data_IF_474769365567
#
_entry.id   IF_474769365567
#
_cell.length_a   1.000
_cell.length_b   1.000
_cell.length_c   1.000
_cell.angle_alpha   90.00
_cell.angle_beta   90.00
_cell.angle_gamma   90.00
#
_symmetry.space_group_name_H-M   'P 1'
#
loop_
_entity.id
_entity.type
_entity.pdbx_description
1 polymer ?
#
# COMPACT_ATOMS: atom_id res chain seq x y z
N UNK A 1 -29.14 21.24 14.80
CA UNK A 1 -29.08 19.98 13.91
C UNK A 1 -27.64 20.08 13.56
N UNK A 2 -26.72 19.26 14.51
CA UNK A 2 -25.41 19.22 14.24
C UNK A 2 -25.40 18.20 13.11
N UNK A 3 -24.85 18.18 11.73
CA UNK A 3 -24.46 17.65 10.55
C UNK A 3 -22.96 16.45 11.16
N UNK A 4 -23.59 15.22 11.82
CA UNK A 4 -22.43 14.12 11.80
C UNK A 4 -21.51 14.52 10.48
N UNK A 5 -20.27 15.54 11.03
CA UNK A 5 -19.39 15.00 9.82
C UNK A 5 -18.90 13.48 9.80
N UNK A 6 -19.04 13.29 8.91
CA UNK A 6 -18.35 11.59 8.20
C UNK A 6 -16.71 11.65 8.25
N UNK A 7 -16.52 11.34 9.80
CA UNK A 7 -15.00 10.95 9.99
C UNK A 7 -14.37 10.46 8.69
N UNK A 8 -14.93 9.76 8.13
CA UNK A 8 -14.56 8.59 7.21
C UNK A 8 -14.06 9.73 5.76
N UNK A 9 -14.52 10.72 5.14
CA UNK A 9 -14.39 11.64 4.20
C UNK A 9 -13.08 12.38 3.56
N UNK A 10 -12.00 11.55 4.58
CA UNK A 10 -10.60 11.65 3.90
C UNK A 10 -10.06 10.37 4.08
N UNK A 11 -10.65 9.37 4.61
CA UNK A 11 -9.78 7.88 4.13
C UNK A 11 -10.14 6.99 3.24
N UNK A 12 -8.95 6.21 2.55
CA UNK A 12 -8.95 4.78 1.51
C UNK A 12 -8.94 3.79 2.41
N UNK A 13 -10.03 3.16 1.27
CA UNK A 13 -10.02 1.84 1.53
C UNK A 13 -9.00 1.00 1.58
N UNK A 14 -7.96 -0.10 1.30
CA UNK A 14 -7.00 -0.23 0.69
C UNK A 14 -6.91 -1.12 -0.84
N UNK A 15 -8.48 -1.78 -1.20
CA UNK A 15 -8.81 -2.26 -2.01
C UNK A 15 -8.60 -1.56 -3.24
N UNK A 16 -9.40 -0.34 -3.38
CA UNK A 16 -9.02 1.48 -3.75
C UNK A 16 -7.72 1.71 -4.20
N UNK A 17 -6.49 1.21 -3.08
CA UNK A 17 -5.45 2.07 -3.29
C UNK A 17 -4.64 0.49 -4.80
N UNK A 18 -5.32 -0.56 -4.05
CA UNK A 18 -4.77 -1.34 -5.01
C UNK A 18 -5.44 -1.49 -6.44
N UNK A 19 -6.91 -0.87 -6.72
CA UNK A 19 -7.69 -0.88 -7.39
C UNK A 19 -6.66 0.63 -8.58
N UNK A 20 -5.85 1.40 -8.18
CA UNK A 20 -5.09 2.28 -8.40
C UNK A 20 -4.00 1.86 -9.21
N UNK A 21 -3.58 0.98 -8.37
CA UNK A 21 -1.73 0.50 -8.93
C UNK A 21 -2.55 -0.47 -10.33
N UNK A 22 -3.69 -1.12 -10.27
CA UNK A 22 -4.14 -1.92 -11.28
C UNK A 22 -4.38 -0.87 -12.37
N UNK A 23 -4.87 -0.29 -12.56
CA UNK A 23 -5.27 0.98 -13.38
C UNK A 23 -3.91 1.81 -14.20
N UNK A 24 -3.23 1.69 -13.28
CA UNK A 24 -1.91 2.26 -13.43
C UNK A 24 -1.03 1.57 -14.44
N UNK A 25 -0.96 0.29 -14.00
CA UNK A 25 0.03 -0.78 -14.59
C UNK A 25 -0.90 -1.41 -15.97
N UNK A 26 -2.08 -0.95 -15.81
CA UNK A 26 -2.87 -1.30 -17.43
C UNK A 26 -3.69 -2.92 -16.89
N UNK A 27 -3.48 -3.21 -15.77
CA UNK A 27 -4.45 -4.98 -15.75
C UNK A 27 -5.34 -4.59 -15.44
N UNK A 28 -6.25 -5.40 -16.19
CA UNK A 28 -7.77 -5.80 -16.19
C UNK A 28 -7.82 -6.87 -15.44
N UNK A 29 -7.44 -7.86 -14.97
CA UNK A 29 -7.96 -8.93 -14.65
C UNK A 29 -8.78 -8.83 -12.60
N UNK A 30 -9.20 -9.41 -12.73
CA UNK A 30 -9.89 -9.53 -11.13
C UNK A 30 -8.84 -10.04 -10.49
N UNK A 31 -8.65 -9.74 -9.02
CA UNK A 31 -7.88 -9.82 -7.77
C UNK A 31 -7.37 -11.25 -7.81
N UNK A 32 -8.11 -12.54 -7.55
CA UNK A 32 -8.10 -13.35 -8.07
C UNK A 32 -7.32 -14.42 -8.76
N UNK A 33 -7.48 -13.37 -10.65
CA UNK A 33 -6.16 -13.77 -11.57
C UNK A 33 -5.08 -13.41 -11.88
N UNK A 34 -4.58 -12.61 -10.82
CA UNK A 34 -3.60 -11.97 -10.93
C UNK A 34 -2.06 -12.93 -10.58
N UNK A 35 -1.04 -12.92 -11.61
CA UNK A 35 -0.20 -13.40 -11.50
C UNK A 35 0.74 -12.96 -10.35
N UNK A 36 1.61 -13.79 -9.60
CA UNK A 36 2.34 -13.48 -8.95
C UNK A 36 3.82 -11.88 -8.95
N UNK A 37 3.77 -11.92 -10.51
CA UNK A 37 4.70 -10.94 -10.83
C UNK A 37 3.29 -9.57 -11.03
N UNK A 38 2.32 -9.83 -11.35
CA UNK A 38 1.50 -8.51 -11.32
C UNK A 38 0.96 -7.94 -10.09
N UNK A 39 1.25 -9.17 -8.86
CA UNK A 39 0.89 -8.95 -7.65
C UNK A 39 1.78 -8.01 -7.26
N UNK A 40 3.56 -8.30 -7.40
CA UNK A 40 4.71 -7.75 -7.16
C UNK A 40 4.14 -6.62 -7.67
N UNK A 41 4.22 -5.91 -9.01
CA UNK A 41 3.89 -4.80 -9.64
C UNK A 41 3.11 -3.78 -9.38
N UNK A 42 1.91 -4.73 -8.73
CA UNK A 42 1.02 -3.69 -8.07
C UNK A 42 1.61 -2.90 -6.92
N UNK A 43 2.19 -4.11 -5.81
CA UNK A 43 2.88 -3.88 -4.03
C UNK A 43 3.98 -2.80 -4.61
N UNK A 44 4.82 -2.80 -5.63
CA UNK A 44 6.05 -1.97 -5.78
C UNK A 44 5.31 -0.77 -5.93
N UNK A 45 4.54 -0.48 -6.69
CA UNK A 45 3.35 0.58 -7.36
C UNK A 45 2.99 1.55 -5.89
N UNK A 46 1.95 0.47 -5.08
CA UNK A 46 1.50 1.11 -3.92
C UNK A 46 2.87 1.74 -2.91
N UNK A 47 4.03 1.13 -2.91
CA UNK A 47 5.27 1.51 -2.49
C UNK A 47 6.24 2.89 -2.85
N UNK A 48 5.58 3.23 -4.47
CA UNK A 48 6.12 4.20 -4.66
C UNK A 48 5.31 5.24 -4.25
N UNK A 49 4.11 5.37 -4.66
CA UNK A 49 2.78 6.17 -4.11
C UNK A 49 2.67 6.77 -3.13
N UNK A 50 3.48 6.03 -2.07
CA UNK A 50 3.03 6.44 -0.80
C UNK A 50 4.15 7.51 -0.02
N UNK A 51 3.77 8.40 0.62
CA UNK A 51 4.18 8.87 1.38
C UNK A 51 4.39 8.83 2.69
N UNK A 52 5.14 8.15 3.88
CA UNK A 52 6.31 8.23 5.48
C UNK A 52 6.74 9.54 5.56
N UNK A 53 6.62 9.89 6.93
CA UNK A 53 8.35 10.37 7.25
C UNK A 53 8.89 9.29 8.68
N UNK A 54 9.64 9.05 8.86
CA UNK A 54 10.83 9.99 9.78
C UNK A 54 11.95 9.46 10.19
N UNK A 55 13.43 10.44 10.03
CA UNK A 55 14.50 9.86 11.23
C UNK A 55 14.50 11.25 11.54
N UNK A 56 15.11 11.75 12.81
CA UNK A 56 15.45 12.64 13.74
C UNK A 56 16.91 12.88 13.40
N UNK A 57 17.43 13.70 12.12
CA UNK A 57 18.47 14.52 12.76
C UNK A 57 18.39 15.83 13.05
N UNK A 58 19.08 16.32 14.02
CA UNK A 58 18.87 17.42 15.06
C UNK A 58 18.47 18.48 14.56
N UNK A 59 18.53 19.29 13.13
CA UNK A 59 18.37 20.66 13.05
C UNK A 59 17.51 19.64 11.29
N UNK A 60 17.48 19.05 11.00
CA UNK A 60 16.87 19.41 9.16
C UNK A 60 16.02 18.50 8.99
N UNK A 61 14.37 18.47 8.50
CA UNK A 61 14.06 16.86 7.98
C UNK A 61 14.13 17.00 6.56
N UNK A 62 14.92 15.80 6.17
CA UNK A 62 15.08 15.54 4.82
C UNK A 62 13.99 13.86 4.34
N UNK A 63 13.35 14.67 3.46
CA UNK A 63 12.19 13.97 2.75
C UNK A 63 13.02 12.97 1.51
N UNK A 64 12.53 11.52 2.09
CA UNK A 64 12.91 10.42 0.74
C UNK A 64 12.02 9.11 1.17
N UNK A 65 11.44 8.99 0.13
CA UNK A 65 10.28 8.04 -0.07
C UNK A 65 10.15 7.04 0.78
N UNK A 66 9.02 6.66 0.64
CA UNK A 66 8.30 5.73 1.64
C UNK A 66 7.67 4.46 1.38
N UNK A 67 7.32 3.33 2.26
CA UNK A 67 7.72 2.73 3.28
C UNK A 67 7.39 1.70 3.76
N UNK A 68 7.98 0.79 4.16
CA UNK A 68 7.57 -0.71 4.19
C UNK A 68 6.75 -0.86 4.64
N UNK A 69 6.22 -0.30 5.75
CA UNK A 69 5.07 -0.35 6.19
C UNK A 69 3.37 -0.19 5.55
N UNK A 70 3.21 0.76 4.89
CA UNK A 70 2.11 0.49 4.09
C UNK A 70 2.12 -0.23 3.00
N UNK A 71 3.15 -0.28 2.49
CA UNK A 71 3.41 -1.88 1.46
C UNK A 71 3.48 -3.38 1.88
N UNK A 72 3.38 -3.65 3.15
CA UNK A 72 3.44 -4.86 3.73
C UNK A 72 1.94 -4.87 4.34
N UNK A 73 1.36 -3.69 5.01
CA UNK A 73 0.14 -3.67 5.45
C UNK A 73 -1.02 -4.43 4.10
N UNK A 74 -0.56 -3.29 3.38
CA UNK A 74 -1.64 -3.55 1.86
C UNK A 74 -1.56 -4.96 1.50
N UNK A 75 -0.19 -5.39 1.25
CA UNK A 75 -0.02 -7.28 0.75
C UNK A 75 -0.43 -7.89 1.49
N UNK A 76 -0.60 -7.75 2.81
CA UNK A 76 -1.18 -8.49 3.72
C UNK A 76 -2.96 -8.46 3.66
N UNK A 77 -3.48 -7.38 3.54
CA UNK A 77 -4.82 -7.02 3.72
C UNK A 77 -5.11 -7.61 2.19
N UNK A 78 -4.85 -7.32 0.93
CA UNK A 78 -5.38 -8.01 -0.19
C UNK A 78 -4.60 -8.99 -0.97
N UNK A 79 -3.46 -9.40 -0.54
CA UNK A 79 -2.30 -10.43 -0.94
C UNK A 79 -2.53 -11.05 0.26
N UNK A 80 -2.84 -11.69 1.01
CA UNK A 80 -2.30 -12.49 2.27
C UNK A 80 -1.79 -13.98 1.71
N UNK A 81 -2.17 -14.67 0.93
CA UNK A 81 -1.34 -15.90 0.28
C UNK A 81 -0.44 -15.44 0.20
N UNK A 82 -0.18 -14.51 -0.95
CA UNK A 82 1.76 -14.02 -1.35
C UNK A 82 2.14 -13.58 -0.34
N UNK A 83 1.56 -12.48 0.45
CA UNK A 83 2.47 -12.12 1.57
C UNK A 83 3.06 -13.35 2.84
N UNK A 84 2.31 -14.61 3.26
CA UNK A 84 2.93 -15.94 3.63
C UNK A 84 3.42 -16.80 3.14
N UNK A 85 3.46 -16.51 1.77
CA UNK A 85 4.39 -17.73 1.07
C UNK A 85 5.23 -16.84 0.81
N UNK A 86 6.24 -15.44 1.09
CA UNK A 86 6.91 -14.97 0.94
C UNK A 86 7.43 -14.24 2.15
N UNK A 87 7.18 -14.99 3.34
CA UNK A 87 7.42 -14.54 4.48
C UNK A 87 7.43 -12.85 4.72
N UNK A 88 6.97 -12.08 4.18
CA UNK A 88 6.87 -10.75 4.34
C UNK A 88 6.89 -9.76 5.79
N UNK A 89 6.57 -11.34 6.71
CA UNK A 89 6.26 -10.83 8.25
C UNK A 89 7.44 -10.59 9.11
N UNK A 90 9.12 -11.30 8.29
CA UNK A 90 9.91 -11.60 9.62
C UNK A 90 10.87 -10.25 9.25
N UNK A 91 10.48 -9.51 10.50
CA UNK A 91 11.44 -8.83 11.03
C UNK A 91 13.03 -10.33 11.80
N UNK A 92 13.72 -10.29 10.66
CA UNK A 92 14.92 -11.12 10.98
C UNK A 92 15.78 -9.85 11.09
#
# INVERSE_FOLDING_TARGET
>A
MIRDIDESAGYMCSWELVGWGLANLRIKKPKEALTEEEIRQVIRWVGICSVDTIFVGESTPIIRRIGIGLMLTVTLLEFPEYYMKYELAQFN
#
